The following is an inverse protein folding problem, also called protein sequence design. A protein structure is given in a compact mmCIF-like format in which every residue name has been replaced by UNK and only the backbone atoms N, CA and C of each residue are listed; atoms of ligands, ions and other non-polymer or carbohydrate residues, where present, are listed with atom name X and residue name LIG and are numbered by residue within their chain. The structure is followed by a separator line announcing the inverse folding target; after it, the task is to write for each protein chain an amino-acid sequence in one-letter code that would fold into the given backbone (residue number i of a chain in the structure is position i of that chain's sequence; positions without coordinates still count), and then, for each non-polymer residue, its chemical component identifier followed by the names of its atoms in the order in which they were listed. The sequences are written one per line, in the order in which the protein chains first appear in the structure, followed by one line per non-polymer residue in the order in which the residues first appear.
data_IF_544510053121
#
_entry.id   IF_544510053121
#
_cell.length_a   1.000
_cell.length_b   1.000
_cell.length_c   1.000
_cell.angle_alpha   90.00
_cell.angle_beta   90.00
_cell.angle_gamma   90.00
#
_symmetry.space_group_name_H-M   'P 1'
#
loop_
_entity.id
_entity.type
_entity.pdbx_description
1 polymer ?
#
# COMPACT_ATOMS: atom_id res chain seq x y z
N UNK A 1 -24.50 6.30 21.35
CA UNK A 1 -24.82 5.67 20.38
C UNK A 1 -23.52 5.22 19.62
N UNK A 2 -23.06 4.46 18.48
CA UNK A 2 -22.12 4.03 17.90
C UNK A 2 -22.03 5.22 16.88
N UNK A 3 -21.10 5.53 16.48
CA UNK A 3 -20.56 6.56 15.59
C UNK A 3 -20.23 5.76 14.31
N UNK A 4 -20.74 5.53 13.46
CA UNK A 4 -20.41 4.69 12.34
C UNK A 4 -20.30 6.15 11.48
N UNK A 5 -19.54 6.10 10.90
CA UNK A 5 -18.62 7.20 9.85
C UNK A 5 -18.82 6.96 8.33
N UNK A 6 -19.83 7.25 7.53
CA UNK A 6 -19.77 7.25 6.14
C UNK A 6 -18.82 7.40 5.39
N UNK A 7 -18.88 6.44 4.40
CA UNK A 7 -17.93 6.29 3.09
C UNK A 7 -16.73 7.38 3.18
N UNK A 8 -15.88 6.28 3.49
CA UNK A 8 -14.15 6.51 3.59
C UNK A 8 -13.94 5.51 2.30
N UNK A 9 -13.72 5.62 0.88
CA UNK A 9 -13.32 5.06 0.31
C UNK A 9 -11.77 4.43 0.63
N UNK A 10 -11.90 3.25 0.85
CA UNK A 10 -10.56 2.67 1.03
C UNK A 10 -9.84 3.36 0.09
N UNK A 11 -8.86 4.28 0.93
CA UNK A 11 -7.76 4.99 0.22
C UNK A 11 -6.40 3.98 0.29
N UNK A 12 -6.00 3.61 -0.92
CA UNK A 12 -5.30 2.85 -1.34
C UNK A 12 -4.07 3.22 -0.51
N UNK A 13 -2.83 1.97 -0.22
CA UNK A 13 -2.08 2.70 0.62
C UNK A 13 -0.98 2.94 -0.52
N UNK A 14 -0.24 4.32 0.09
CA UNK A 14 0.84 4.90 -0.57
C UNK A 14 1.53 3.83 -0.88
N UNK A 15 2.30 2.99 -0.22
CA UNK A 15 3.37 2.15 -0.36
C UNK A 15 2.98 0.93 -0.42
N UNK A 16 3.24 0.25 -1.34
CA UNK A 16 3.19 -0.99 -1.44
C UNK A 16 3.38 -2.22 0.03
N UNK A 17 2.88 -3.01 0.11
CA UNK A 17 2.90 -3.88 1.13
C UNK A 17 3.78 -5.01 1.55
N UNK A 18 5.14 -5.19 0.43
CA UNK A 18 6.15 -5.21 0.65
C UNK A 18 6.99 -4.73 1.27
N UNK A 19 6.87 -3.06 0.87
CA UNK A 19 7.35 -1.74 1.39
C UNK A 19 7.56 -1.38 2.36
N UNK A 20 6.29 -1.25 2.89
CA UNK A 20 5.27 -1.59 4.18
C UNK A 20 5.66 -2.29 5.37
N UNK A 21 6.09 -3.40 5.05
CA UNK A 21 6.55 -4.79 5.53
C UNK A 21 8.11 -4.55 6.12
N UNK A 22 8.74 -4.00 5.11
CA UNK A 22 9.97 -4.04 4.86
C UNK A 22 10.09 -2.72 5.81
N UNK A 23 8.99 -1.31 6.56
CA UNK A 23 9.27 -0.73 6.76
C UNK A 23 9.88 0.45 5.94
N UNK A 24 10.07 0.22 4.81
CA UNK A 24 10.98 1.21 3.91
C UNK A 24 9.96 2.23 2.77
N UNK A 25 10.86 3.40 2.42
CA UNK A 25 9.89 4.02 1.27
C UNK A 25 9.46 3.48 0.19
N UNK A 26 8.49 3.34 -0.35
CA UNK A 26 7.71 2.63 -1.74
C UNK A 26 8.11 3.97 -3.00
N UNK A 27 8.82 3.84 -3.79
CA UNK A 27 9.08 4.29 -5.16
C UNK A 27 7.62 5.05 -5.68
N UNK A 28 6.80 3.91 -5.20
CA UNK A 28 5.17 4.32 -6.01
C UNK A 28 5.14 4.34 -7.50
N UNK A 29 6.25 3.70 -8.42
CA UNK A 29 6.62 3.31 -9.20
C UNK A 29 5.46 2.39 -9.80
N UNK A 30 4.50 2.36 -11.26
CA UNK A 30 3.65 1.67 -11.42
C UNK A 30 4.30 0.86 -12.85
N UNK A 31 4.35 -0.55 -13.17
CA UNK A 31 3.37 -1.36 -12.11
C UNK A 31 4.07 -2.06 -11.03
N UNK A 32 5.25 -1.78 -10.52
CA UNK A 32 5.77 -2.29 -9.50
C UNK A 32 6.79 -1.25 -9.11
N UNK A 33 6.96 -1.03 -7.52
CA UNK A 33 7.64 -0.27 -6.91
C UNK A 33 9.59 -0.42 -7.60
N UNK A 34 10.50 0.42 -7.78
CA UNK A 34 11.50 -0.06 -7.88
C UNK A 34 12.27 -1.28 -7.43
N UNK A 35 11.99 -0.54 -5.93
CA UNK A 35 12.71 -1.84 -5.03
C UNK A 35 12.00 -3.56 -5.32
N UNK A 36 10.86 -3.91 -5.61
CA UNK A 36 9.96 -4.67 -5.58
C UNK A 36 10.54 -5.56 -7.08
N UNK A 37 10.74 -4.07 -8.53
CA UNK A 37 11.27 -4.72 -9.54
C UNK A 37 12.80 -5.60 -8.99
N UNK A 38 13.65 -4.86 -8.77
CA UNK A 38 14.66 -4.98 -8.32
C UNK A 38 14.81 -6.72 -7.83
N UNK A 39 13.82 -6.68 -6.37
CA UNK A 39 14.03 -7.67 -5.76
C UNK A 39 13.22 -9.39 -6.67
N UNK A 40 12.90 -8.63 -7.70
CA UNK A 40 11.67 -10.10 -8.70
C UNK A 40 10.63 -10.38 -7.77
N UNK A 41 10.32 -9.71 -6.50
CA UNK A 41 9.07 -9.61 -5.65
C UNK A 41 8.07 -9.34 -5.91
N UNK A 42 6.90 -9.70 -5.42
CA UNK A 42 5.34 -9.41 -5.63
C UNK A 42 5.10 -7.94 -4.94
N UNK A 43 4.21 -6.92 -6.04
CA UNK A 43 4.58 -5.43 -5.19
C UNK A 43 2.80 -5.32 -5.31
N UNK A 44 2.20 -5.71 -3.97
CA UNK A 44 0.99 -4.97 -4.01
C UNK A 44 0.70 -4.13 -3.47
N UNK A 45 -0.37 -3.42 -3.68
CA UNK A 45 -0.74 -2.05 -3.17
C UNK A 45 -2.23 -2.65 -2.36
N UNK A 46 -2.19 -2.48 -1.33
CA UNK A 46 -3.53 -3.01 -0.79
C UNK A 46 -4.04 -1.59 0.18
N UNK A 47 -5.21 -2.41 0.13
CA UNK A 47 -5.87 -0.81 0.45
C UNK A 47 -5.87 -1.01 2.40
N UNK A 48 -6.22 0.65 2.12
CA UNK A 48 -5.57 0.63 4.00
C UNK A 48 -6.96 0.79 4.64
N UNK A 49 -7.45 -0.58 5.44
CA UNK A 49 -8.24 -0.71 6.45
C UNK A 49 -7.98 0.20 7.60
N UNK A 50 -8.52 1.60 7.53
CA UNK A 50 -8.71 2.62 8.79
C UNK A 50 -10.22 2.75 9.48
#
# INVERSE_FOLDING_TARGET
MSHETPGKAAKLRASCDACNESKVRCSQTKPKCSRCEKQGGICVYGLSRR
#
